data_IF_143714985505
#
_entry.id   IF_143714985505
#
_cell.length_a   1.000
_cell.length_b   1.000
_cell.length_c   1.000
_cell.angle_alpha   90.00
_cell.angle_beta   90.00
_cell.angle_gamma   90.00
#
_symmetry.space_group_name_H-M   'P 1'
#
loop_
_entity.id
_entity.type
_entity.pdbx_description
1 polymer ?
#
# COMPACT_ATOMS: atom_id res chain seq x y z
N UNK A 1 2.69 -5.87 6.71
CA UNK A 1 1.13 -5.73 7.62
C UNK A 1 1.30 -5.14 8.68
N UNK A 2 2.38 -5.27 9.52
CA UNK A 2 2.18 -5.47 11.37
C UNK A 2 2.50 -3.36 11.18
N UNK A 3 3.22 -3.25 10.38
CA UNK A 3 3.02 -1.75 10.91
C UNK A 3 1.91 -0.68 9.86
N UNK A 4 0.95 -1.48 9.31
CA UNK A 4 0.30 -0.94 8.48
C UNK A 4 -1.05 -1.09 9.79
N UNK A 5 -1.51 -2.23 10.62
CA UNK A 5 -2.08 -2.15 11.66
C UNK A 5 -1.72 -1.77 13.11
N UNK A 6 -0.85 -1.16 12.86
CA UNK A 6 0.24 -0.28 14.53
C UNK A 6 -0.21 1.10 13.95
N UNK A 7 -0.23 1.32 12.62
CA UNK A 7 -0.54 2.98 12.54
C UNK A 7 -1.55 3.22 12.63
N UNK A 8 -2.69 2.17 11.90
CA UNK A 8 -4.26 2.54 12.21
C UNK A 8 -4.46 2.33 14.21
N UNK A 9 -3.84 1.51 14.42
CA UNK A 9 -4.34 1.23 15.88
C UNK A 9 -3.83 2.56 16.59
N UNK A 10 -2.74 3.90 16.57
CA UNK A 10 -2.23 4.98 16.91
C UNK A 10 -3.74 5.77 16.31
N UNK A 11 -4.02 5.53 14.65
CA UNK A 11 -4.91 6.62 14.33
C UNK A 11 -6.47 6.32 15.06
N UNK A 12 -6.89 5.21 15.45
CA UNK A 12 -8.00 5.39 16.41
C UNK A 12 -8.06 5.92 17.94
N UNK A 13 -7.02 6.03 17.80
CA UNK A 13 -6.45 6.44 19.84
C UNK A 13 -6.43 7.89 20.38
N UNK A 14 -5.39 8.51 19.08
CA UNK A 14 -5.16 9.98 18.99
C UNK A 14 -5.44 10.46 18.01
N UNK A 15 -6.45 11.74 18.77
CA UNK A 15 -6.96 12.42 17.19
C UNK A 15 -6.09 13.33 16.73
N UNK A 16 -4.94 13.36 16.87
CA UNK A 16 -3.95 14.28 16.39
C UNK A 16 -2.79 13.13 15.64
N UNK A 17 -2.99 12.52 15.27
CA UNK A 17 -2.41 11.34 14.50
C UNK A 17 -1.53 12.00 13.53
N UNK A 18 -2.20 12.71 12.92
CA UNK A 18 -0.71 13.46 11.95
C UNK A 18 0.21 14.18 12.74
N UNK A 19 0.20 14.42 13.40
CA UNK A 19 1.34 15.17 13.82
C UNK A 19 2.00 14.23 15.18
N UNK A 20 1.76 12.85 14.94
CA UNK A 20 2.41 11.61 15.55
C UNK A 20 3.64 11.02 14.44
N UNK A 21 4.72 10.98 15.79
CA UNK A 21 6.30 10.93 14.78
C UNK A 21 6.03 9.39 14.14
N UNK A 22 5.53 8.54 15.55
CA UNK A 22 5.79 7.02 14.76
C UNK A 22 4.88 6.53 13.78
N UNK A 23 3.82 6.82 13.61
CA UNK A 23 2.54 7.76 13.20
C UNK A 23 3.35 7.94 11.20
N UNK A 24 4.20 9.15 11.11
CA UNK A 24 4.49 9.84 10.05
C UNK A 24 5.55 8.72 9.25
N UNK A 25 6.52 8.60 10.60
CA UNK A 25 7.80 7.57 10.03
C UNK A 25 6.67 6.34 9.44
N UNK A 26 5.86 5.52 9.87
CA UNK A 26 5.32 4.68 9.15
C UNK A 26 4.53 5.13 7.77
N UNK A 27 3.86 5.89 7.87
CA UNK A 27 3.12 6.51 6.65
C UNK A 27 4.04 7.00 5.44
N UNK A 28 5.21 7.36 5.63
CA UNK A 28 6.00 7.77 5.26
C UNK A 28 6.28 6.71 3.61
N UNK A 29 6.51 5.77 3.97
CA UNK A 29 6.97 4.61 2.98
C UNK A 29 6.31 3.28 2.88
N UNK A 30 5.00 3.08 4.25
CA UNK A 30 4.65 1.85 4.06
C UNK A 30 3.74 0.99 2.65
N UNK A 31 3.13 2.20 1.87
CA UNK A 31 1.91 2.12 1.11
C UNK A 31 2.92 2.05 -0.56
N UNK A 32 3.78 2.78 -0.45
CA UNK A 32 5.14 2.97 -1.71
C UNK A 32 5.42 2.05 -1.70
N UNK A 33 6.43 1.16 -0.58
CA UNK A 33 7.22 -0.06 -0.47
C UNK A 33 6.18 -1.28 -0.61
N UNK A 34 4.73 -1.43 -0.23
CA UNK A 34 3.53 -2.30 -1.16
C UNK A 34 3.74 -2.73 -2.71
N UNK A 35 3.70 -1.27 -3.11
CA UNK A 35 3.28 -1.35 -4.49
C UNK A 35 4.33 -1.37 -5.18
N UNK A 36 5.67 -1.16 -4.82
CA UNK A 36 6.86 -1.68 -4.83
C UNK A 36 7.05 -2.81 -5.35
N UNK A 37 6.72 -3.97 -4.01
CA UNK A 37 6.83 -5.18 -4.04
C UNK A 37 6.08 -5.76 -5.11
N UNK A 38 4.88 -5.35 -5.17
CA UNK A 38 3.84 -5.70 -5.96
C UNK A 38 4.17 -5.72 -7.31
N UNK A 39 4.89 -4.10 -7.86
CA UNK A 39 6.19 -4.28 -9.05
C UNK A 39 7.10 -4.80 -9.62
N UNK A 40 7.86 -5.48 -8.39
CA UNK A 40 8.98 -6.53 -8.51
C UNK A 40 8.17 -7.60 -8.73
N UNK A 41 7.05 -7.88 -8.48
CA UNK A 41 6.56 -9.31 -8.67
C UNK A 41 6.46 -9.54 -10.32
N UNK A 42 5.86 -8.17 -10.77
CA UNK A 42 5.23 -8.23 -12.43
C UNK A 42 6.05 -8.34 -13.30
N UNK A 43 7.52 -8.11 -13.17
CA UNK A 43 8.46 -8.80 -14.32
C UNK A 43 8.18 -9.80 -14.28
N UNK A 44 8.42 -11.25 -13.44
CA UNK A 44 7.88 -12.31 -14.28
C UNK A 44 6.56 -12.81 -14.93
N UNK A 45 5.54 -11.63 -14.22
CA UNK A 45 4.65 -11.70 -15.49
C UNK A 45 4.23 -11.19 -16.50
N UNK A 46 5.42 -11.59 -17.39
CA UNK A 46 5.41 -11.26 -18.68
C UNK A 46 4.27 -11.93 -19.59
N UNK A 47 3.00 -11.11 -19.68
CA UNK A 47 1.98 -11.79 -20.56
C UNK A 47 1.95 -12.41 -21.62
N UNK A 48 2.53 -13.68 -21.67
CA UNK A 48 2.48 -14.58 -23.14
C UNK A 48 1.46 -14.52 -23.96
N UNK A 49 1.15 -13.05 -24.14
CA UNK A 49 0.03 -13.19 -25.40
C UNK A 49 -1.74 -13.24 -24.61
N UNK A 50 -1.44 -13.43 -23.57
CA UNK A 50 -3.27 -13.68 -22.89
C UNK A 50 -2.92 -12.56 -21.61
N UNK A 51 -3.30 -11.51 -21.97
CA UNK A 51 -3.62 -9.90 -20.98
C UNK A 51 -4.85 -10.39 -20.45
N UNK A 52 -5.96 -11.06 -21.19
CA UNK A 52 -7.56 -11.55 -20.74
C UNK A 52 -6.98 -11.69 -19.61
N UNK A 53 -6.23 -13.38 -19.33
CA UNK A 53 -6.46 -14.11 -18.45
C UNK A 53 -6.09 -13.36 -16.74
N UNK A 54 -4.34 -12.40 -17.76
CA UNK A 54 -4.08 -11.69 -16.44
C UNK A 54 -5.22 -11.11 -15.89
N UNK A 55 -6.16 -10.23 -16.32
CA UNK A 55 -6.73 -9.50 -15.87
C UNK A 55 -7.90 -9.71 -15.39
N UNK A 56 -8.81 -11.19 -15.99
CA UNK A 56 -9.34 -12.02 -14.75
C UNK A 56 -8.92 -12.13 -13.68
N UNK A 57 -7.61 -12.62 -13.64
CA UNK A 57 -7.16 -13.76 -12.39
C UNK A 57 -7.13 -12.51 -11.39
N UNK A 58 -6.59 -10.85 -11.86
CA UNK A 58 -6.41 -9.99 -11.35
C UNK A 58 -7.87 -9.47 -10.58
N UNK A 59 -9.55 -9.53 -11.13
CA UNK A 59 -10.48 -9.32 -11.02
C UNK A 59 -10.61 -10.44 -9.66
N UNK A 60 -9.87 -11.38 -9.91
CA UNK A 60 -10.52 -12.53 -8.87
C UNK A 60 -10.09 -12.11 -7.37
N UNK A 61 -8.15 -11.70 -7.94
CA UNK A 61 -7.39 -11.87 -6.41
C UNK A 61 -7.80 -10.44 -5.25
N UNK A 62 -8.01 -9.48 -6.58
CA UNK A 62 -8.49 -8.23 -5.55
C UNK A 62 -9.76 -7.02 -5.82
N UNK A 63 -10.01 -7.67 -6.98
CA UNK A 63 -11.46 -6.78 -7.10
C UNK A 63 -12.74 -7.75 -6.13
N UNK A 64 -12.81 -8.65 -6.13
CA UNK A 64 -13.79 -9.40 -5.61
C UNK A 64 -13.60 -9.40 -3.90
N UNK A 65 -12.37 -9.71 -3.45
CA UNK A 65 -12.00 -9.14 -1.92
C UNK A 65 -12.33 -7.75 -2.06
N UNK A 66 -12.39 -6.88 -2.25
CA UNK A 66 -12.31 -5.53 -2.45
C UNK A 66 -13.99 -5.10 -1.92
N UNK A 67 -14.96 -6.01 -3.49
CA UNK A 67 -16.29 -5.23 -3.03
C UNK A 67 -16.59 -6.20 -2.02
N UNK A 68 -16.64 -7.42 -1.69
CA UNK A 68 -17.09 -8.40 -0.22
C UNK A 68 -16.82 -7.21 0.53
N UNK A 69 -15.51 -7.44 1.21
CA UNK A 69 -15.38 -6.70 2.56
C UNK A 69 -16.16 -5.33 2.28
N UNK A 70 -16.13 -4.65 1.42
CA UNK A 70 -16.34 -3.33 1.19
C UNK A 70 -18.10 -3.14 1.70
N UNK A 71 -18.90 -4.43 1.24
CA UNK A 71 -20.07 -4.94 1.42
C UNK A 71 -20.33 -4.87 3.01
N UNK A 72 -19.39 -6.23 3.29
CA UNK A 72 -19.25 -6.63 4.96
C UNK A 72 -19.05 -4.85 5.99
N UNK A 73 -18.28 -4.13 5.69
CA UNK A 73 -18.23 -2.76 6.42
C UNK A 73 -19.51 -2.02 6.20
N UNK A 74 -19.96 -1.81 4.92
CA UNK A 74 -21.18 -1.39 4.81
C UNK A 74 -22.42 -1.99 5.87
N UNK A 75 -22.74 -3.32 5.76
CA UNK A 75 -23.59 -4.05 6.52
C UNK A 75 -23.48 -4.16 8.03
N UNK A 76 -22.01 -3.70 8.57
CA UNK A 76 -21.55 -3.55 9.81
C UNK A 76 -21.55 -2.68 10.45
N UNK A 77 -21.77 -1.66 9.83
CA UNK A 77 -21.90 0.16 9.98
C UNK A 77 -23.11 0.16 10.56
N UNK A 78 -24.30 -0.43 10.57
CA UNK A 78 -25.78 -0.13 10.54
C UNK A 78 -26.17 1.46 9.82
N UNK A 79 -25.12 1.87 9.16
CA UNK A 79 -25.63 3.19 8.39
C UNK A 79 -25.92 2.82 6.58
N UNK A 80 -27.01 2.44 6.35
CA UNK A 80 -27.38 1.79 4.99
C UNK A 80 -27.83 2.91 4.46
N UNK A 81 -26.81 4.13 3.98
CA UNK A 81 -26.87 5.12 3.25
C UNK A 81 -26.65 5.03 1.42
N UNK A 82 -27.42 4.95 0.41
CA UNK A 82 -26.95 5.18 -0.54
C UNK A 82 -26.18 5.84 -1.02
N UNK A 83 -26.06 7.02 -0.76
CA UNK A 83 -24.63 8.01 -0.73
C UNK A 83 -23.56 7.34 -0.09
N UNK A 84 -23.30 6.34 0.57
CA UNK A 84 -21.85 5.32 1.46
C UNK A 84 -21.91 4.46 0.29
N UNK A 85 -22.81 3.85 -0.37
CA UNK A 85 -22.55 3.24 -1.36
C UNK A 85 -21.95 3.49 -2.65
N UNK A 86 -22.34 4.40 -3.53
CA UNK A 86 -21.52 5.02 -3.95
C UNK A 86 -20.62 5.80 -4.06
N UNK A 87 -20.28 6.10 -2.83
CA UNK A 87 -19.03 6.22 -2.13
C UNK A 87 -17.99 5.60 -2.27
N UNK A 88 -18.37 4.07 -1.89
CA UNK A 88 -17.52 3.03 -2.23
C UNK A 88 -17.06 2.63 -3.78
N UNK A 89 -17.33 3.38 -4.51
CA UNK A 89 -17.31 2.91 -6.06
C UNK A 89 -16.14 4.82 -6.42
N UNK A 90 -16.92 5.45 -6.24
CA UNK A 90 -16.61 6.85 -6.81
C UNK A 90 -15.29 7.37 -5.98
N UNK A 91 -15.65 7.12 -4.57
CA UNK A 91 -14.86 7.42 -3.99
C UNK A 91 -13.59 6.42 -2.84
N UNK A 92 -13.18 5.64 -3.13
CA UNK A 92 -12.65 4.20 -2.57
C UNK A 92 -11.35 4.53 -1.38
N UNK A 93 -11.01 5.94 -1.41
CA UNK A 93 -10.07 6.30 -0.58
C UNK A 93 -10.43 6.00 1.13
N UNK A 94 -11.88 6.14 1.45
CA UNK A 94 -12.46 6.05 2.71
C UNK A 94 -12.58 4.63 3.01
N UNK A 95 -12.46 3.28 2.36
CA UNK A 95 -12.08 1.91 3.06
C UNK A 95 -11.20 1.42 2.27
N UNK A 96 -10.90 -0.14 1.37
CA UNK A 96 -10.14 -1.02 0.90
C UNK A 96 -9.26 0.43 0.08
N UNK A 97 -9.28 1.22 -0.29
CA UNK A 97 -8.61 1.60 -1.51
C UNK A 97 -7.37 1.05 -2.29
N UNK A 98 -6.34 0.53 -1.54
CA UNK A 98 -5.47 -0.05 -1.65
C UNK A 98 -5.72 -1.85 -3.08
N UNK A 99 -6.76 -1.93 -2.11
CA UNK A 99 -7.00 -3.05 -3.39
C UNK A 99 -7.35 -3.10 -4.71
N UNK A 100 -8.75 -1.71 -4.42
CA UNK A 100 -8.75 -0.78 -6.08
C UNK A 100 -7.81 -0.58 -6.82
N UNK A 101 -6.57 0.38 -5.98
CA UNK A 101 -5.42 1.02 -6.85
C UNK A 101 -4.39 0.14 -7.60
N UNK A 102 -4.44 -0.56 -6.78
CA UNK A 102 -3.35 -1.73 -7.08
C UNK A 102 -4.33 -2.89 -8.06
N UNK A 103 -5.51 -2.65 -8.17
CA UNK A 103 -5.73 -3.69 -9.08
C UNK A 103 -6.12 -2.69 -10.60
N UNK A 104 -6.13 -1.52 -10.47
CA UNK A 104 -6.04 -0.61 -11.71
C UNK A 104 -4.94 -0.38 -12.18
N UNK A 105 -3.85 -0.61 -11.11
CA UNK A 105 -2.04 -0.33 -11.48
C UNK A 105 -1.84 -1.82 -11.96
N UNK A 106 -2.54 -2.71 -12.20
CA UNK A 106 -2.02 -4.10 -12.78
C UNK A 106 -2.84 -4.38 -14.32
N UNK A 107 -4.38 -3.52 -14.42
CA UNK A 107 -4.73 -3.11 -15.72
C UNK A 107 -3.53 -2.36 -16.65
N UNK A 108 -3.37 -1.04 -16.04
CA UNK A 108 -2.55 -0.39 -16.89
C UNK A 108 -1.57 -0.94 -16.70
N UNK A 109 -0.66 -1.48 -16.72
CA UNK A 109 0.42 -2.04 -16.56
C UNK A 109 0.57 -3.42 -17.48
N UNK A 110 -0.67 -4.15 -17.76
CA UNK A 110 -0.91 -4.80 -18.74
C UNK A 110 -0.96 -4.37 -20.18
N UNK A 111 -1.83 -3.66 -20.14
CA UNK A 111 -2.47 -1.96 -21.23
C UNK A 111 -1.20 -1.64 -21.61
N UNK A 112 0.14 -1.12 -21.23
CA UNK A 112 1.27 -0.72 -21.73
C UNK A 112 1.96 -1.91 -21.90
N UNK A 113 2.37 -3.08 -21.40
CA UNK A 113 2.69 -4.56 -21.98
C UNK A 113 2.23 -4.57 -23.50
N UNK A 114 1.01 -4.55 -23.42
CA UNK A 114 0.32 -4.71 -25.07
C UNK A 114 0.59 -3.73 -25.81
N UNK A 115 0.75 -2.77 -25.30
CA UNK A 115 0.43 -1.22 -26.53
C UNK A 115 2.26 -1.17 -27.31
N UNK A 116 3.29 -1.57 -25.68
CA UNK A 116 4.66 -1.66 -26.31
C UNK A 116 4.66 -2.62 -27.06
N UNK A 117 4.16 -3.82 -27.21
CA UNK A 117 4.26 -4.96 -27.99
C UNK A 117 3.71 -4.97 -29.16
N UNK A 118 2.45 -4.34 -29.68
CA UNK A 118 1.93 -3.70 -30.97
C UNK A 118 2.27 -2.96 -31.73
N UNK A 119 2.96 -1.59 -30.90
CA UNK A 119 4.01 -0.51 -31.74
C UNK A 119 5.53 -0.67 -31.60
N UNK A 120 5.93 -1.44 -30.96
CA UNK A 120 7.46 -1.54 -30.90
C UNK A 120 7.88 -0.92 -30.16
N UNK A 121 7.66 -0.53 -29.34
CA UNK A 121 8.57 0.51 -28.42
C UNK A 121 8.91 -0.91 -27.11
N UNK A 122 9.98 -0.14 -26.19
CA UNK A 122 10.22 -0.36 -24.97
C UNK A 122 9.66 -0.88 -24.52
N UNK A 123 9.06 -1.84 -23.55
CA UNK A 123 7.63 -1.65 -22.43
C UNK A 123 7.85 -0.61 -21.25
N UNK A 124 9.37 -0.38 -20.86
CA UNK A 124 9.91 0.35 -20.34
C UNK A 124 9.47 1.92 -20.59
N UNK A 125 9.35 2.52 -21.93
CA UNK A 125 9.21 3.81 -22.44
C UNK A 125 7.50 3.95 -21.95
N UNK A 126 6.82 2.79 -22.37
CA UNK A 126 5.41 2.92 -22.21
C UNK A 126 4.89 3.05 -21.04
N UNK A 127 5.49 2.27 -19.91
CA UNK A 127 5.03 2.57 -18.58
C UNK A 127 5.46 3.99 -18.10
N UNK A 128 7.03 4.66 -18.36
CA UNK A 128 7.47 5.80 -18.17
C UNK A 128 6.00 6.91 -18.92
N UNK A 129 6.01 6.95 -19.42
CA UNK A 129 4.92 7.61 -20.77
C UNK A 129 3.83 8.01 -19.37
N UNK A 130 3.02 6.23 -19.15
CA UNK A 130 1.74 6.25 -19.07
C UNK A 130 1.91 7.17 -17.37
N UNK A 131 2.81 6.70 -16.94
CA UNK A 131 3.21 7.65 -15.47
C UNK A 131 3.50 9.03 -15.30
N UNK A 132 3.97 9.32 -16.22
CA UNK A 132 4.07 10.98 -16.73
C UNK A 132 2.58 11.83 -16.84
N UNK A 133 2.08 10.43 -17.78
CA UNK A 133 0.66 10.76 -18.34
C UNK A 133 -0.66 11.28 -16.91
N UNK A 134 -0.49 10.12 -16.33
CA UNK A 134 -1.63 10.41 -15.23
C UNK A 134 -1.04 11.09 -14.24
N UNK A 135 0.30 11.37 -13.76
CA UNK A 135 0.95 12.74 -12.95
C UNK A 135 0.66 13.67 -13.03
N UNK A 136 1.05 13.94 -14.52
CA UNK A 136 0.71 15.33 -15.85
C UNK A 136 -1.33 15.40 -15.35
N UNK A 137 -1.95 14.88 -15.46
CA UNK A 137 -3.48 14.79 -15.65
C UNK A 137 -4.00 15.01 -13.96
N UNK A 138 -3.19 14.45 -12.91
CA UNK A 138 -3.45 14.35 -11.67
C UNK A 138 -3.56 15.81 -11.37
N UNK A 139 -1.99 16.77 -11.41
CA UNK A 139 -1.81 17.70 -11.47
C UNK A 139 -2.67 18.93 -12.00
N UNK A 140 -3.15 18.59 -13.11
CA UNK A 140 -3.43 19.58 -13.77
C UNK A 140 -5.11 19.60 -13.57
N UNK A 141 -5.67 18.55 -13.21
CA UNK A 141 -7.14 18.54 -13.13
C UNK A 141 -7.46 18.02 -11.80
N UNK A 142 -6.72 17.86 -10.33
CA UNK A 142 -6.77 17.86 -9.63
C UNK A 142 -7.78 16.09 -9.12
N UNK A 143 -7.93 15.36 -9.80
CA UNK A 143 -9.26 14.39 -9.98
C UNK A 143 -9.32 13.29 -9.04
N UNK A 144 -9.95 13.56 -8.21
CA UNK A 144 -9.97 12.60 -6.91
C UNK A 144 -11.03 11.49 -6.83
N UNK A 145 -11.39 11.10 -8.20
CA UNK A 145 -13.08 10.24 -8.37
C UNK A 145 -12.01 8.56 -9.04
N UNK A 146 -12.82 8.39 -8.73
CA UNK A 146 -12.30 6.65 -8.59
C UNK A 146 -11.08 6.21 -8.18
N UNK A 147 -10.16 6.82 -7.29
CA UNK A 147 -8.94 6.73 -6.81
C UNK A 147 -7.90 7.01 -7.56
N UNK A 148 -8.36 8.03 -8.76
CA UNK A 148 -7.20 8.77 -9.38
C UNK A 148 -6.38 9.06 -8.73
N UNK A 149 -6.51 9.85 -7.83
CA UNK A 149 -5.04 10.28 -7.46
C UNK A 149 -4.03 9.56 -6.85
N UNK A 150 -4.19 8.43 -6.17
CA UNK A 150 -3.87 7.58 -5.34
C UNK A 150 -3.29 6.67 -6.64
N UNK A 151 -4.14 6.22 -7.73
CA UNK A 151 -3.59 5.78 -8.69
C UNK A 151 -2.18 6.06 -9.10
N UNK A 152 -2.29 7.48 -9.85
CA UNK A 152 -1.06 8.71 -10.34
C UNK A 152 -0.25 8.73 -9.73
N UNK A 153 -0.05 8.60 -8.17
CA UNK A 153 1.04 8.61 -7.03
C UNK A 153 1.77 7.35 -6.87
N UNK A 154 0.81 5.89 -6.90
CA UNK A 154 1.30 4.99 -6.83
C UNK A 154 1.57 3.77 -7.54
N UNK A 155 1.72 4.32 -8.96
CA UNK A 155 2.17 3.57 -10.14
C UNK A 155 3.41 4.04 -10.06
N UNK A 156 4.08 5.04 -9.75
CA UNK A 156 5.21 5.58 -9.75
C UNK A 156 5.85 4.22 -8.98
N UNK A 157 5.85 4.24 -7.79
CA UNK A 157 6.04 2.84 -6.76
C UNK A 157 5.62 1.96 -7.17
N UNK A 158 5.09 1.51 -8.11
CA UNK A 158 4.77 0.16 -8.61
C UNK A 158 6.05 -0.33 -9.58
N UNK A 159 6.22 0.97 -10.76
CA UNK A 159 7.11 1.09 -11.48
C UNK A 159 8.90 1.04 -11.22
N UNK A 160 8.65 1.56 -9.88
CA UNK A 160 10.27 1.54 -9.37
C UNK A 160 10.79 0.10 -9.17
N UNK A 161 9.19 -0.39 -8.61
CA UNK A 161 9.91 -1.92 -7.63
C UNK A 161 9.84 -3.04 -9.47
N UNK A 162 9.78 -2.46 -10.09
CA UNK A 162 9.32 -3.34 -11.71
C UNK A 162 11.16 -2.60 -12.13
N UNK A 163 11.12 -1.55 -12.08
CA UNK A 163 12.64 -1.32 -12.43
C UNK A 163 13.72 -2.15 -11.64
N UNK A 164 13.70 -1.84 -10.26
CA UNK A 164 14.84 -2.40 -9.30
C UNK A 164 14.71 -4.05 -9.66
N UNK A 165 13.84 -4.84 -10.30
CA UNK A 165 14.10 -6.33 -10.38
C UNK A 165 14.87 -6.19 -11.63
N UNK A 166 14.02 -5.39 -12.74
CA UNK A 166 14.73 -5.44 -14.43
C UNK A 166 15.71 -5.20 -14.29
N UNK A 167 16.19 -4.54 -13.67
CA UNK A 167 17.57 -3.96 -13.74
C UNK A 167 18.64 -4.64 -12.65
N UNK A 168 17.96 -5.83 -12.07
CA UNK A 168 19.07 -6.09 -10.66
C UNK A 168 19.95 -4.83 -9.92
N UNK A 169 19.45 -3.91 -9.99
CA UNK A 169 19.78 -2.32 -9.24
C UNK A 169 20.56 -2.86 -7.71
N UNK A 170 19.97 -3.87 -7.28
CA UNK A 170 20.61 -4.19 -5.73
C UNK A 170 21.66 -5.34 -5.63
N UNK A 171 21.50 -5.92 -6.80
CA UNK A 171 22.62 -7.38 -6.62
C UNK A 171 24.22 -6.76 -6.28
N UNK A 172 24.30 -5.52 -7.04
CA UNK A 172 25.56 -4.90 -6.85
C UNK A 172 25.52 -3.81 -5.02
N UNK A 173 24.48 -3.69 -4.50
CA UNK A 173 24.26 -2.50 -3.46
C UNK A 173 25.95 -3.30 -2.13
N UNK A 174 26.73 -1.99 -2.37
CA UNK A 174 27.89 -2.07 -1.09
C UNK A 174 26.70 -1.54 0.48
N UNK A 175 27.03 -2.66 1.19
CA UNK A 175 26.21 -1.80 2.59
C UNK A 175 26.75 -0.98 3.19
N UNK A 176 27.48 -0.49 2.95
CA UNK A 176 28.05 1.44 3.08
C UNK A 176 26.67 2.59 2.14
N UNK A 177 26.72 1.92 0.95
CA UNK A 177 25.56 2.87 0.35
C UNK A 177 24.26 3.16 1.05
N UNK A 178 23.64 1.12 1.42
CA UNK A 178 22.92 1.35 1.69
C UNK A 178 22.73 1.88 3.02
N UNK A 179 23.23 2.30 4.23
CA UNK A 179 23.67 2.86 5.58
C UNK A 179 23.17 4.36 5.36
N UNK A 180 23.61 4.89 4.21
CA UNK A 180 24.16 6.26 3.38
C UNK A 180 22.21 6.75 3.48
N UNK A 181 22.02 6.06 2.59
CA UNK A 181 20.43 6.05 2.11
C UNK A 181 19.40 5.66 3.31
N UNK A 182 19.69 4.83 4.06
CA UNK A 182 19.24 5.06 5.55
C UNK A 182 19.40 5.94 6.44
N UNK A 183 19.87 6.80 6.20
CA UNK A 183 20.53 8.14 7.39
C UNK A 183 19.49 8.94 6.90
N UNK A 184 19.93 9.04 5.45
CA UNK A 184 19.27 10.30 4.27
C UNK A 184 17.28 9.81 4.74
N UNK A 185 16.80 8.65 4.42
CA UNK A 185 15.74 8.61 4.74
C UNK A 185 15.13 9.00 6.16
N UNK A 186 16.16 8.81 7.42
CA UNK A 186 15.51 8.68 8.67
C UNK A 186 15.43 10.63 8.66
N UNK A 187 16.85 11.09 8.42
CA UNK A 187 16.49 12.04 8.21
C UNK A 187 15.19 13.39 7.75
N UNK A 188 15.35 12.55 6.48
CA UNK A 188 13.97 12.77 5.49
C UNK A 188 12.30 12.76 6.54
N UNK A 189 12.24 11.58 6.72
CA UNK A 189 11.41 10.50 7.95
C UNK A 189 10.76 11.71 8.65
N UNK A 190 11.96 12.57 9.23
CA UNK A 190 11.56 12.82 10.65
C UNK A 190 10.85 14.08 10.35
N UNK A 191 10.83 14.65 9.18
CA UNK A 191 10.20 15.79 9.02
C UNK A 191 9.56 15.76 8.28
N UNK A 192 8.76 14.81 7.83
CA UNK A 192 7.85 13.90 6.73
C UNK A 192 6.19 14.09 7.73
N UNK A 193 5.79 14.61 6.83
CA UNK A 193 3.87 14.84 7.50
C UNK A 193 3.04 14.89 6.24
N UNK A 194 1.97 14.17 6.47
CA UNK A 194 0.90 14.18 5.22
C UNK A 194 0.55 14.94 4.64
N UNK A 195 0.28 16.06 5.80
CA UNK A 195 -0.51 17.33 5.25
C UNK A 195 0.07 18.88 4.89
N UNK A 196 1.68 18.93 5.29
CA UNK A 196 2.37 19.85 5.33
C UNK A 196 3.74 19.47 4.86
N UNK A 197 4.13 20.76 4.26
CA UNK A 197 5.81 20.46 3.59
C UNK A 197 6.26 20.87 5.03
N UNK A 198 8.08 20.04 5.27
CA UNK A 198 8.74 20.98 6.32
C UNK A 198 9.05 22.25 6.32
N UNK A 199 9.40 22.55 7.86
CA UNK A 199 9.00 23.63 7.84
C UNK A 199 10.72 24.73 7.46
N UNK A 200 11.55 23.87 6.87
CA UNK A 200 12.78 24.34 6.87
C UNK A 200 13.01 24.60 4.85
N UNK A 201 11.74 23.83 4.18
CA UNK A 201 12.00 23.78 2.93
C UNK A 201 11.10 25.12 2.73
N UNK A 202 12.06 26.12 1.93
CA UNK A 202 11.19 27.78 1.13
C UNK A 202 10.32 27.54 -0.15
N UNK A 203 9.43 27.66 -0.11
CA UNK A 203 8.46 28.05 -1.00
C UNK A 203 8.74 28.27 -2.18
N UNK A 204 8.98 27.39 -3.60
CA UNK A 204 9.60 27.97 -4.42
C UNK A 204 8.58 28.41 -5.37
N UNK A 205 8.86 30.10 -6.11
CA UNK A 205 8.14 31.42 -6.93
C UNK A 205 7.32 30.14 -7.87
N UNK A 206 6.29 30.05 -8.27
CA UNK A 206 5.38 29.73 -9.38
C UNK A 206 5.72 28.19 -9.27
N UNK A 207 5.65 27.12 -8.03
CA UNK A 207 5.22 25.90 -7.97
C UNK A 207 4.20 25.60 -6.84
N UNK A 208 3.41 25.07 -7.32
CA UNK A 208 2.05 24.97 -6.20
C UNK A 208 3.09 23.94 -5.34
N UNK A 209 2.40 24.08 -3.58
CA UNK A 209 2.88 23.47 -2.68
C UNK A 209 2.53 22.11 -2.85
N UNK A 210 1.44 21.69 -3.80
CA UNK A 210 0.83 20.31 -3.00
C UNK A 210 1.44 19.56 -3.98
N UNK A 211 2.27 20.09 -5.35
CA UNK A 211 3.42 19.40 -6.13
C UNK A 211 4.89 19.18 -5.49
N UNK A 212 5.10 20.21 -4.71
CA UNK A 212 6.29 20.61 -3.72
C UNK A 212 6.12 19.08 -2.59
N UNK A 213 4.69 19.07 -2.42
CA UNK A 213 4.42 18.07 -0.97
C UNK A 213 4.46 16.65 -1.80
N UNK A 214 3.97 16.33 -2.85
CA UNK A 214 4.04 15.33 -3.60
C UNK A 214 6.06 14.75 -3.76
N UNK A 215 6.42 15.46 -4.48
CA UNK A 215 7.43 15.39 -4.59
C UNK A 215 8.64 15.04 -3.49
N UNK A 216 8.12 15.88 -2.12
CA UNK A 216 9.02 15.51 -1.22
C UNK A 216 8.80 14.01 -0.82
N UNK A 217 7.34 14.07 -0.41
CA UNK A 217 6.68 12.88 -0.12
C UNK A 217 7.08 11.36 -0.92
N UNK A 218 7.04 11.37 -2.15
CA UNK A 218 7.33 10.82 -3.06
C UNK A 218 9.37 10.62 -3.52
N UNK A 219 10.02 11.74 -2.77
CA UNK A 219 11.31 11.08 -2.92
C UNK A 219 11.89 10.80 -1.22
N UNK A 220 11.32 10.53 -0.43
CA UNK A 220 11.32 9.93 0.95
C UNK A 220 10.55 8.32 0.97
N UNK A 221 9.74 8.43 0.26
CA UNK A 221 9.50 6.84 -0.67
C UNK A 221 9.88 6.23 -1.02
N UNK A 222 10.55 6.59 -1.79
CA UNK A 222 11.51 6.35 -3.32
C UNK A 222 12.83 5.73 -2.50
N UNK A 223 13.60 6.41 -1.50
CA UNK A 223 14.78 6.57 -0.73
C UNK A 223 14.29 5.15 0.35
N UNK A 224 13.42 5.12 1.07
CA UNK A 224 12.96 4.18 2.09
C UNK A 224 12.71 2.38 1.01
N UNK A 225 11.93 2.68 -0.08
CA UNK A 225 12.30 1.24 -1.19
C UNK A 225 13.91 1.02 -1.67
N UNK A 226 14.92 1.71 -1.92
CA UNK A 226 15.48 1.49 -2.66
C UNK A 226 16.37 0.90 -0.76
N UNK A 227 16.46 1.35 0.49
CA UNK A 227 16.98 0.88 1.60
C UNK A 227 16.31 -0.65 1.56
N UNK A 228 15.05 -0.75 2.11
CA UNK A 228 14.03 -1.88 2.32
C UNK A 228 14.72 -3.11 1.27
N UNK A 229 14.54 -2.58 -0.46
CA UNK A 229 15.16 -3.73 -1.38
C UNK A 229 16.41 -3.88 -1.35
N UNK A 230 17.34 -2.99 -0.61
CA UNK A 230 18.67 -3.39 -0.80
C UNK A 230 19.33 -4.38 0.58
N UNK A 231 18.34 -4.27 1.49
CA UNK A 231 18.80 -5.36 2.61
C UNK A 231 18.22 -6.68 2.45
N UNK A 232 16.89 -6.70 1.35
CA UNK A 232 16.49 -7.83 1.20
C UNK A 232 17.15 -9.09 0.26
N UNK A 233 18.04 -8.83 -0.43
CA UNK A 233 18.31 -9.97 -1.07
C UNK A 233 19.37 -10.81 -0.35
N UNK A 234 20.35 -10.29 0.74
CA UNK A 234 21.03 -10.70 1.48
C UNK A 234 20.66 -12.16 2.47
N UNK A 235 18.89 -11.20 2.39
CA UNK A 235 18.34 -12.13 4.11
C UNK A 235 17.29 -13.24 2.88
N UNK A 236 17.03 -12.94 1.85
CA UNK A 236 16.61 -14.37 0.97
C UNK A 236 17.15 -15.38 0.30
N UNK A 237 18.31 -15.40 0.60
CA UNK A 237 19.24 -16.65 0.10
C UNK A 237 19.16 -17.36 0.75
N UNK A 238 18.65 -19.04 0.89
CA UNK A 238 18.65 -20.06 0.96
C UNK A 238 17.32 -20.44 1.99
N UNK A 239 17.14 -21.39 2.08
CA UNK A 239 16.70 -23.16 2.44
C UNK A 239 15.98 -22.62 4.04
N UNK A 240 16.22 -21.29 4.31
CA UNK A 240 15.98 -21.23 5.54
C UNK A 240 14.11 -21.06 6.55
N UNK A 241 13.94 -21.77 7.41
CA UNK A 241 12.57 -21.61 8.29
C UNK A 241 12.13 -19.72 8.31
N UNK A 242 13.39 -18.85 7.79
CA UNK A 242 12.90 -17.66 7.58
C UNK A 242 12.14 -17.28 6.60
N UNK A 243 12.60 -18.12 5.27
CA UNK A 243 11.52 -17.88 3.92
C UNK A 243 10.84 -18.86 4.15
N UNK A 244 10.34 -19.57 4.91
CA UNK A 244 8.98 -19.75 4.91
C UNK A 244 7.89 -19.73 5.62
N UNK A 245 8.48 -18.51 7.02
CA UNK A 245 8.08 -17.52 7.21
C UNK A 245 7.46 -16.43 6.77
N UNK A 246 8.38 -15.89 5.81
CA UNK A 246 8.11 -14.84 5.22
C UNK A 246 6.61 -15.21 4.41
N UNK A 247 7.16 -16.59 3.73
CA UNK A 247 6.54 -16.79 2.22
C UNK A 247 4.97 -16.58 3.64
N UNK A 248 4.93 -17.57 4.63
CA UNK A 248 3.32 -17.31 5.34
C UNK A 248 2.69 -16.09 5.66
N UNK A 249 3.49 -15.35 6.12
CA UNK A 249 3.41 -13.83 6.37
C UNK A 249 3.05 -13.16 5.16
N UNK A 250 3.87 -13.46 3.86
CA UNK A 250 2.95 -12.87 2.32
C UNK A 250 1.47 -13.25 2.22
N UNK A 251 1.26 -14.82 2.24
CA UNK A 251 -0.22 -15.30 2.27
C UNK A 251 -0.99 -15.09 2.97
N UNK A 252 -0.74 -14.68 4.12
CA UNK A 252 -1.65 -14.06 4.84
C UNK A 252 -1.87 -12.38 5.10
N UNK A 253 -1.14 -11.70 4.76
CA UNK A 253 -0.99 -10.54 4.04
C UNK A 253 -1.74 -9.67 3.71
N UNK A 254 -3.07 -10.43 2.67
CA UNK A 254 -3.89 -9.85 2.06
C UNK A 254 -4.74 -10.09 3.09
N UNK A 255 -5.72 -10.90 3.88
CA UNK A 255 -6.23 -11.37 4.80
C UNK A 255 -6.23 -9.95 5.71
N UNK A 256 -4.89 -10.34 6.29
CA UNK A 256 -4.93 -9.00 7.80
C UNK A 256 -4.90 -7.56 6.80
N UNK A 257 -4.53 -7.47 5.47
CA UNK A 257 -5.01 -6.29 5.18
C UNK A 257 -7.11 -5.56 5.42
N UNK A 258 -7.84 -6.52 5.58
CA UNK A 258 -9.12 -6.22 5.10
C UNK A 258 -9.92 -6.56 5.92
N UNK A 259 -9.25 -7.34 6.90
CA UNK A 259 -9.98 -7.78 8.40
C UNK A 259 -9.60 -6.62 9.47
N UNK A 260 -8.22 -5.96 9.48
CA UNK A 260 -7.84 -5.52 10.54
C UNK A 260 -8.51 -4.37 10.65
N UNK A 261 -9.31 -3.31 9.80
CA UNK A 261 -9.74 -2.01 9.69
C UNK A 261 -11.00 -2.51 10.79
N UNK A 262 -11.84 -3.52 10.56
CA UNK A 262 -12.97 -3.71 10.97
C UNK A 262 -12.91 -3.79 12.88
N UNK A 263 -11.83 -4.37 12.80
CA UNK A 263 -11.46 -5.33 14.24
C UNK A 263 -10.60 -3.96 15.51
N UNK A 264 -9.76 -3.31 14.37
CA UNK A 264 -9.34 -2.44 15.23
C UNK A 264 -10.75 -0.90 16.23
N UNK A 265 -11.63 -1.36 14.88
CA UNK A 265 -12.37 -0.07 15.56
C UNK A 265 -12.99 -0.37 16.63
N UNK A 266 -13.76 -2.08 16.82
CA UNK A 266 -14.45 -2.63 17.92
C UNK A 266 -13.86 -3.08 18.84
N UNK A 267 -12.18 -3.16 18.90
CA UNK A 267 -11.29 -3.31 19.97
C UNK A 267 -11.28 -2.09 20.90
N UNK A 268 -10.89 -1.02 20.42
CA UNK A 268 -10.36 -0.18 21.13
C UNK A 268 -11.82 0.79 21.70
N UNK A 269 -13.29 0.65 21.43
CA UNK A 269 -14.30 0.67 21.79
C UNK A 269 -14.17 -0.38 23.49
N UNK A 270 -13.93 -1.44 22.95
CA UNK A 270 -14.09 -2.22 24.58
C UNK A 270 -13.16 -2.07 25.12
N UNK A 271 -11.95 -1.76 24.61
CA UNK A 271 -10.50 -1.22 25.70
C UNK A 271 -10.93 -0.29 26.77
N UNK A 272 -11.66 0.89 26.01
CA UNK A 272 -12.06 2.18 26.64
C UNK A 272 -13.34 2.07 27.42
N UNK A 273 -13.93 1.14 26.79
CA UNK A 273 -15.42 0.32 28.09
C UNK A 273 -14.74 0.21 29.11
N UNK A 274 -13.46 -0.41 29.28
CA UNK A 274 -13.79 -1.25 30.25
C UNK A 274 -12.23 -0.59 31.38
N UNK A 275 -11.33 0.26 30.15
CA UNK A 275 -10.47 0.67 30.79
C UNK A 275 -10.17 2.13 30.80
N UNK A 276 -11.32 2.86 30.55
CA UNK A 276 -11.37 4.21 30.25
C UNK A 276 -10.33 5.24 30.94
N UNK A 277 -9.53 5.35 31.77
CA UNK A 277 -8.28 6.13 32.77
C UNK A 277 -6.94 5.29 32.18
N UNK A 278 -7.27 4.61 31.43
CA UNK A 278 -5.72 3.83 30.78
C UNK A 278 -5.11 4.49 29.73
N UNK A 279 -4.02 5.05 29.90
CA UNK A 279 -2.74 6.12 29.37
C UNK A 279 -3.34 5.56 27.65
N UNK A 280 -2.87 6.85 26.39
CA UNK A 280 -3.21 6.09 25.47
C UNK A 280 -2.33 5.17 24.72
N UNK A 281 -0.91 5.46 24.96
CA UNK A 281 0.27 4.38 24.43
C UNK A 281 -0.27 3.29 25.36
N UNK A 282 -0.99 2.92 26.20
CA UNK A 282 -1.37 1.72 26.47
C UNK A 282 -2.44 0.78 25.63
N UNK A 283 -3.51 1.62 25.64
CA UNK A 283 -4.43 1.61 24.78
C UNK A 283 -4.25 1.28 23.46
N UNK A 284 -3.40 1.64 22.59
CA UNK A 284 -2.11 1.49 21.10
C UNK A 284 -1.82 0.26 21.04
N UNK A 285 -0.99 -0.08 22.24
CA UNK A 285 -0.31 -1.36 22.38
C UNK A 285 -1.28 -2.43 22.24
N UNK A 286 -2.49 -2.55 23.02
CA UNK A 286 -3.84 -3.25 23.64
C UNK A 286 -4.14 -3.95 22.27
N UNK A 287 -4.74 -2.64 21.91
CA UNK A 287 -5.33 -2.64 20.40
C UNK A 287 -4.64 -3.32 18.94
N UNK A 288 -3.34 -2.96 18.95
CA UNK A 288 -3.03 -3.26 18.28
C UNK A 288 -2.40 -4.99 18.00
N UNK A 289 -1.98 -5.42 19.55
CA UNK A 289 -1.79 -6.54 19.86
C UNK A 289 -3.23 -7.40 19.80
N UNK A 290 -4.27 -7.32 20.31
CA UNK A 290 -5.33 -8.27 20.20
C UNK A 290 -6.21 -7.72 18.52
N UNK A 291 -6.11 -7.13 18.48
CA UNK A 291 -6.57 -6.57 16.47
C UNK A 291 -5.60 -8.01 15.90
N UNK A 292 -4.37 -7.64 16.01
CA UNK A 292 -3.43 -8.52 15.55
C UNK A 292 -3.81 -9.84 15.61
N UNK A 293 -3.99 -10.34 17.04
CA UNK A 293 -4.37 -11.72 17.05
C UNK A 293 -5.60 -12.21 16.62
N UNK A 294 -6.96 -11.42 16.87
CA UNK A 294 -8.35 -11.98 16.15
C UNK A 294 -7.66 -11.82 14.53
N UNK A 295 -7.29 -10.81 13.92
CA UNK A 295 -7.33 -10.65 12.63
C UNK A 295 -6.62 -12.18 11.99
N UNK A 296 -5.96 -12.43 12.34
CA UNK A 296 -5.19 -13.86 12.19
C UNK A 296 -5.94 -14.94 12.37
N UNK A 297 -6.97 -15.45 13.48
CA UNK A 297 -7.60 -16.10 13.74
C UNK A 297 -8.80 -16.30 12.65
N UNK A 298 -9.29 -14.77 12.33
CA UNK A 298 -10.04 -14.74 11.44
C UNK A 298 -9.42 -15.60 9.90
N UNK A 299 -8.41 -14.84 9.33
CA UNK A 299 -7.79 -15.13 8.28
C UNK A 299 -7.83 -16.60 8.54
N UNK A 300 -7.13 -17.31 9.71
CA UNK A 300 -6.60 -18.72 9.40
C UNK A 300 -8.33 -19.28 9.28
N UNK A 301 -9.27 -18.99 9.75
CA UNK A 301 -10.75 -19.69 9.97
C UNK A 301 -11.03 -19.14 8.31
N UNK A 302 -11.21 -18.57 8.13
CA UNK A 302 -11.59 -18.27 6.29
C UNK A 302 -10.59 -19.18 5.53
N UNK A 303 -9.11 -19.50 5.84
CA UNK A 303 -9.10 -19.98 4.36
C UNK A 303 -8.94 -21.92 4.78
N UNK A 304 -10.01 -22.53 5.70
CA UNK A 304 -10.35 -23.78 5.83
C UNK A 304 -11.56 -24.00 4.93
N UNK A 305 -12.21 -22.91 4.21
CA UNK A 305 -12.96 -23.25 3.15
C UNK A 305 -12.36 -22.51 2.39
N UNK A 306 -12.68 -23.11 1.05
CA UNK A 306 -12.22 -22.96 -0.40
C UNK A 306 -13.24 -21.70 -0.74
N UNK A 307 -14.18 -21.54 -0.74
CA UNK A 307 -15.20 -20.72 -1.34
C UNK A 307 -14.81 -19.03 -0.62
N UNK A 308 -14.67 -19.39 0.68
CA UNK A 308 -14.56 -17.88 1.60
C UNK A 308 -13.00 -17.29 1.53
N UNK A 309 -12.06 -17.93 1.14
CA UNK A 309 -10.67 -18.64 0.64
C UNK A 309 -10.75 -17.62 -0.67
N UNK A 310 -11.41 -18.07 -1.38
CA UNK A 310 -11.44 -17.45 -2.64
C UNK A 310 -12.07 -16.06 -3.26
N UNK A 311 -12.94 -16.22 -2.06
CA UNK A 311 -13.89 -14.73 -2.09
C UNK A 311 -13.47 -13.56 -1.35
N UNK A 312 -12.99 -13.96 0.20
CA UNK A 312 -13.04 -13.05 0.78
C UNK A 312 -11.06 -12.67 0.90
N UNK A 313 -10.32 -13.82 0.58
CA UNK A 313 -9.21 -13.66 0.98
C UNK A 313 -8.51 -13.82 -0.33
N UNK A 314 -8.57 -13.73 -1.84
CA UNK A 314 -8.73 -13.62 -2.91
C UNK A 314 -7.37 -14.74 -3.50
N UNK A 315 -7.94 -16.01 -2.84
CA UNK A 315 -6.86 -16.99 -3.37
C UNK A 315 -7.20 -18.06 -4.34
N UNK A 316 -6.93 -18.04 -5.23
CA UNK A 316 -6.72 -18.67 -6.65
C UNK A 316 -6.37 -20.82 -6.56
#
# INVERSE_FOLDING_TARGET
MILVIFGHAIQTVISDWNNDYIWNIIYSFHMPAFMAVSGWFSYHQKPKGDGKNVCLRRCEQLLIPYVMWSLISYGLSGDYNMERLSKMVLYPDAYFWFLWVLFLINILFVLCQNISYRIHIDELTAICVMCLSLFGVMVAFEIRMFGFQFLSYYFIFYTLGYCIHRFKWLQVSNKMYIAVLFIIWTILAWYWNMHSLPSWMPAIPHVPSTLMQYAYRGLTAAIAILVIFGFAPNTLNKTDRTNLIMKELGTVSLGLYVCHLTIIGYVVEVIRHYFPQADNSIIIILNFIISTIISVIIVELLKRNKITAKILLGKI
#
